data_IF_546245314607
#
_entry.id   IF_546245314607
#
_cell.length_a   1.000
_cell.length_b   1.000
_cell.length_c   1.000
_cell.angle_alpha   90.00
_cell.angle_beta   90.00
_cell.angle_gamma   90.00
#
_symmetry.space_group_name_H-M   'P 1'
#
loop_
_entity.id
_entity.type
_entity.pdbx_description
1 polymer ?
#
# COMPACT_ATOMS: atom_id res chain seq x y z
N UNK A 1 5.69 -9.56 0.16
CA UNK A 1 4.78 -9.14 1.19
C UNK A 1 5.44 -9.36 2.92
N UNK A 2 4.97 -10.90 3.17
CA UNK A 2 5.87 -11.39 4.17
C UNK A 2 7.18 -11.32 3.73
N UNK A 3 7.81 -11.71 3.34
CA UNK A 3 9.23 -11.72 3.20
C UNK A 3 9.31 -9.92 3.34
N UNK A 4 9.19 -9.34 2.37
CA UNK A 4 9.27 -7.61 3.03
C UNK A 4 8.96 -7.19 3.71
N UNK A 5 8.40 -7.31 4.76
CA UNK A 5 7.84 -7.34 5.89
C UNK A 5 8.49 -7.72 7.44
N UNK A 6 9.43 -8.83 6.93
CA UNK A 6 10.26 -9.54 7.80
C UNK A 6 11.60 -8.58 7.46
N UNK A 7 11.99 -8.49 6.35
CA UNK A 7 12.99 -7.54 5.67
C UNK A 7 12.96 -6.29 6.34
N UNK A 8 11.67 -5.33 6.31
CA UNK A 8 11.75 -3.81 6.71
C UNK A 8 11.72 -3.79 8.37
N UNK A 9 11.13 -5.20 9.11
CA UNK A 9 11.39 -5.25 10.58
C UNK A 9 13.00 -5.69 11.01
N UNK A 10 13.98 -6.16 10.40
CA UNK A 10 15.31 -6.59 10.16
C UNK A 10 15.90 -5.04 10.26
N UNK A 11 15.73 -4.09 8.89
CA UNK A 11 16.04 -3.43 8.60
C UNK A 11 16.19 -1.93 9.89
N UNK A 12 14.73 -1.84 10.57
CA UNK A 12 14.49 -1.27 11.52
C UNK A 12 15.42 -1.83 12.60
N UNK A 13 16.03 -2.81 12.92
CA UNK A 13 16.54 -3.23 14.10
C UNK A 13 15.15 -3.88 14.96
N UNK A 14 14.34 -4.13 14.24
CA UNK A 14 12.87 -4.14 15.70
C UNK A 14 12.68 -5.61 15.32
N UNK A 15 13.24 -7.14 15.35
CA UNK A 15 12.37 -8.26 15.26
C UNK A 15 11.29 -8.19 16.20
N UNK A 16 10.34 -8.72 16.10
CA UNK A 16 8.90 -8.84 16.44
C UNK A 16 8.88 -9.70 18.11
N UNK A 17 9.95 -10.35 17.93
CA UNK A 17 10.23 -11.44 19.37
C UNK A 17 10.55 -10.30 20.57
N UNK A 18 11.29 -9.52 20.38
CA UNK A 18 12.18 -8.41 20.94
C UNK A 18 11.54 -7.46 21.30
N UNK A 19 10.32 -6.65 20.50
CA UNK A 19 8.97 -5.76 20.92
C UNK A 19 8.13 -6.35 22.17
N UNK A 20 8.26 -5.56 22.55
CA UNK A 20 7.26 -5.57 24.11
C UNK A 20 5.76 -5.33 24.32
N UNK A 21 5.88 -3.83 22.51
CA UNK A 21 4.42 -3.90 22.08
C UNK A 21 3.27 -4.22 21.55
N UNK A 22 2.58 -3.73 21.43
CA UNK A 22 1.63 -4.15 20.05
C UNK A 22 2.10 -3.97 18.57
N UNK A 23 2.28 -4.75 17.69
CA UNK A 23 2.88 -4.22 16.86
C UNK A 23 1.51 -3.94 15.22
N UNK A 24 1.03 -2.96 14.87
CA UNK A 24 0.05 -3.31 13.83
C UNK A 24 0.90 -3.81 12.41
N UNK A 25 -0.48 -3.98 11.53
CA UNK A 25 -0.06 -3.85 10.11
C UNK A 25 -1.23 -3.00 9.23
N UNK A 26 -0.81 -2.27 8.68
CA UNK A 26 -2.14 -1.58 7.11
C UNK A 26 -1.61 -2.41 6.13
N UNK A 27 -1.74 -2.70 5.13
CA UNK A 27 -1.16 -2.94 3.93
C UNK A 27 -2.32 -2.88 2.82
N UNK A 28 -1.90 -2.71 1.41
CA UNK A 28 -2.75 -2.47 0.12
C UNK A 28 -2.57 -3.85 -0.79
N UNK A 29 -3.17 -3.89 -1.80
CA UNK A 29 -2.52 -4.80 -2.22
C UNK A 29 -3.51 -5.03 -4.20
N UNK A 30 -2.77 -5.42 -4.71
CA UNK A 30 -3.42 -5.47 -6.38
C UNK A 30 -4.12 -6.52 -6.56
N UNK A 31 -4.74 -6.54 -7.46
CA UNK A 31 -5.37 -8.01 -7.90
C UNK A 31 -4.87 -8.96 -7.42
N UNK A 32 -5.32 -10.46 -7.18
CA UNK A 32 -4.66 -11.46 -7.43
C UNK A 32 -4.96 -12.35 -8.90
N UNK A 33 -4.08 -11.58 -9.93
CA UNK A 33 -3.39 -12.28 -10.64
C UNK A 33 -3.46 -14.05 -11.16
N UNK A 34 -2.67 -14.40 -9.58
CA UNK A 34 -2.34 -15.84 -9.81
C UNK A 34 -3.24 -16.59 -9.48
N UNK A 35 -3.95 -15.98 -8.74
CA UNK A 35 -5.42 -16.70 -8.39
C UNK A 35 -6.01 -17.07 -10.18
N UNK A 36 -6.54 -15.85 -10.64
CA UNK A 36 -7.19 -16.29 -11.90
C UNK A 36 -6.06 -16.94 -13.11
N UNK A 37 -5.08 -16.51 -13.17
CA UNK A 37 -4.26 -17.10 -14.46
C UNK A 37 -3.85 -18.54 -13.92
N UNK A 38 -3.65 -19.36 -12.90
CA UNK A 38 -3.02 -20.46 -12.27
C UNK A 38 -3.88 -21.68 -10.98
N UNK A 39 -4.75 -20.86 -10.87
CA UNK A 39 -5.68 -21.29 -9.65
C UNK A 39 -6.90 -22.36 -10.24
N UNK A 40 -7.72 -21.20 -10.97
CA UNK A 40 -8.74 -21.29 -11.53
C UNK A 40 -8.61 -22.27 -12.63
N UNK A 41 -7.73 -21.57 -13.71
CA UNK A 41 -7.24 -22.72 -14.53
C UNK A 41 -6.58 -23.99 -14.30
N UNK A 42 -6.33 -24.78 -13.04
CA UNK A 42 -6.11 -25.98 -13.17
C UNK A 42 -7.80 -26.66 -12.21
N UNK A 43 -7.89 -27.36 -12.90
CA UNK A 43 -9.38 -28.32 -12.98
C UNK A 43 -9.28 -28.95 -11.72
N UNK A 44 -8.28 -29.33 -11.81
CA UNK A 44 -8.03 -31.00 -10.76
C UNK A 44 -7.82 -30.12 -9.66
N UNK A 45 -7.16 -29.18 -9.25
CA UNK A 45 -6.92 -28.62 -7.77
C UNK A 45 -8.09 -27.53 -7.46
N UNK A 46 -9.09 -27.61 -8.26
CA UNK A 46 -10.27 -26.48 -8.26
C UNK A 46 -11.21 -27.45 -7.50
N UNK A 47 -11.31 -29.16 -8.23
CA UNK A 47 -11.83 -30.17 -7.94
C UNK A 47 -12.05 -30.84 -6.35
N UNK A 48 -10.02 -30.86 -6.07
CA UNK A 48 -9.78 -31.80 -4.96
C UNK A 48 -9.84 -30.61 -3.76
N UNK A 49 -9.53 -29.22 -3.49
CA UNK A 49 -9.50 -28.58 -2.87
C UNK A 49 -10.43 -27.50 -2.59
N UNK A 50 -11.33 -27.09 -3.53
CA UNK A 50 -12.54 -26.24 -3.61
C UNK A 50 -12.43 -25.03 -3.66
N UNK A 51 -12.72 -24.09 -4.56
CA UNK A 51 -13.24 -22.79 -4.62
C UNK A 51 -12.59 -22.09 -3.74
N UNK A 52 -13.56 -21.81 -2.38
CA UNK A 52 -13.63 -21.60 -1.03
C UNK A 52 -12.15 -21.29 -0.70
N UNK A 53 -11.66 -22.68 -0.26
CA UNK A 53 -10.50 -22.60 0.08
C UNK A 53 -9.49 -22.29 -0.55
N UNK A 54 -9.16 -22.06 -2.16
CA UNK A 54 -8.13 -21.78 -2.44
C UNK A 54 -8.37 -20.36 -2.61
N UNK A 55 -9.29 -19.60 -2.52
CA UNK A 55 -9.65 -17.75 -2.17
C UNK A 55 -8.80 -17.76 -0.98
N UNK A 56 -9.27 -18.40 -0.03
CA UNK A 56 -9.31 -18.02 1.55
C UNK A 56 -7.89 -18.27 2.18
N UNK A 57 -7.41 -19.68 1.62
CA UNK A 57 -5.91 -19.91 1.23
C UNK A 57 -4.57 -18.96 0.98
N UNK A 58 -4.94 -17.74 0.76
CA UNK A 58 -3.78 -17.14 0.31
C UNK A 58 -4.24 -15.95 -0.77
N UNK A 59 -5.25 -16.02 -1.73
CA UNK A 59 -6.08 -15.73 -2.66
C UNK A 59 -6.73 -13.91 -2.51
N UNK A 60 -7.26 -14.38 -1.53
CA UNK A 60 -8.06 -12.67 -0.94
C UNK A 60 -7.25 -12.35 -0.28
N UNK A 61 -7.54 -10.88 -0.49
CA UNK A 61 -6.73 -9.45 0.01
C UNK A 61 -6.95 -9.19 1.65
N UNK A 62 -8.05 -10.10 1.85
CA UNK A 62 -8.37 -9.87 3.63
C UNK A 62 -7.25 -10.87 4.26
N UNK A 63 -6.30 -11.47 3.83
CA UNK A 63 -5.57 -12.38 4.43
C UNK A 63 -4.08 -12.07 4.61
N UNK A 64 -3.72 -10.87 3.33
CA UNK A 64 -2.39 -10.64 3.11
C UNK A 64 -2.17 -9.95 4.49
N UNK A 65 -2.62 -9.32 5.11
CA UNK A 65 -1.87 -8.77 6.75
C UNK A 65 -1.97 -10.06 7.75
N UNK A 66 -2.94 -10.34 8.64
CA UNK A 66 -3.39 -11.04 8.76
C UNK A 66 -2.68 -12.54 8.83
N UNK A 67 -1.91 -13.20 8.03
CA UNK A 67 -0.85 -13.65 7.49
C UNK A 67 0.63 -13.81 8.19
N UNK A 68 0.62 -12.15 7.61
CA UNK A 68 1.87 -11.55 8.66
C UNK A 68 2.15 -11.56 9.73
N UNK A 69 0.84 -11.36 10.20
CA UNK A 69 0.19 -10.89 11.88
C UNK A 69 0.50 -12.52 12.82
N UNK A 70 0.09 -13.26 11.97
CA UNK A 70 -0.16 -14.92 12.85
C UNK A 70 1.57 -15.50 12.25
N UNK A 71 2.06 -15.12 11.33
CA UNK A 71 3.41 -16.04 10.98
C UNK A 71 4.73 -14.47 11.67
N UNK A 72 4.27 -13.79 12.14
CA UNK A 72 5.71 -13.35 13.08
C UNK A 72 4.77 -12.43 14.75
N UNK A 73 3.85 -13.49 14.91
CA UNK A 73 3.00 -13.08 16.38
C UNK A 73 2.95 -11.72 16.30
N UNK A 74 2.39 -10.90 15.88
CA UNK A 74 2.01 -9.50 16.02
C UNK A 74 1.06 -9.25 16.21
N UNK A 75 0.36 -8.51 17.36
CA UNK A 75 -1.16 -8.59 17.98
C UNK A 75 -1.51 -7.42 18.46
N UNK A 76 -0.75 -6.47 17.09
CA UNK A 76 -1.87 -4.81 16.75
C UNK A 76 -2.80 -5.27 16.19
N UNK A 77 -3.29 -4.38 14.93
CA UNK A 77 -4.91 -4.36 14.58
C UNK A 77 -3.35 -4.98 12.82
N UNK A 78 -4.93 -5.88 12.41
CA UNK A 78 -4.43 -5.96 11.06
C UNK A 78 -4.79 -5.94 10.18
N UNK A 79 -5.10 -5.11 9.51
CA UNK A 79 -6.26 -4.95 8.75
C UNK A 79 -5.36 -4.43 6.63
N UNK A 80 -6.70 -5.05 5.65
CA UNK A 80 -6.54 -4.61 4.23
C UNK A 80 -6.79 -3.49 4.28
N UNK A 81 -6.44 -2.71 3.49
CA UNK A 81 -6.54 -1.23 2.75
C UNK A 81 -6.33 -1.19 1.62
N UNK A 82 -7.72 -1.11 0.84
CA UNK A 82 -7.78 -1.58 -0.22
C UNK A 82 -9.01 -0.06 -0.76
N UNK A 83 -7.75 1.19 -1.62
CA UNK A 83 -8.13 2.57 -2.37
C UNK A 83 -7.57 2.53 -3.51
N UNK A 84 -7.68 1.22 -4.36
CA UNK A 84 -6.71 1.52 -5.56
C UNK A 84 -5.41 1.75 -5.82
N UNK A 85 -5.10 2.56 -6.59
CA UNK A 85 -3.88 3.29 -6.77
C UNK A 85 -2.78 3.83 -5.52
N UNK A 86 -3.90 4.37 -4.74
CA UNK A 86 -3.78 4.96 -3.32
C UNK A 86 -3.66 4.34 -1.63
N UNK A 87 -3.84 3.12 -2.54
CA UNK A 87 -3.68 2.01 -1.53
C UNK A 87 -2.82 1.94 0.00
N UNK A 88 -1.38 1.92 -0.79
CA UNK A 88 -0.33 1.86 -0.11
C UNK A 88 -0.21 2.92 0.91
N UNK A 89 -0.47 4.29 0.37
CA UNK A 89 -0.34 5.53 1.23
C UNK A 89 -1.56 5.85 1.84
N UNK A 90 -2.75 5.25 1.60
CA UNK A 90 -3.77 4.73 2.73
C UNK A 90 -3.42 4.35 3.84
N UNK A 91 -2.91 3.19 3.73
CA UNK A 91 -1.92 2.31 4.60
C UNK A 91 -0.90 2.95 5.65
N UNK A 92 -0.18 3.58 5.00
CA UNK A 92 0.51 4.85 5.55
C UNK A 92 0.04 5.56 6.82
N UNK A 93 -0.94 6.47 6.01
CA UNK A 93 -1.89 7.09 6.74
C UNK A 93 -2.55 6.85 7.68
N UNK A 94 -3.00 5.55 7.90
CA UNK A 94 -3.85 4.94 8.89
C UNK A 94 -2.92 4.43 10.32
N UNK A 95 -1.78 3.68 9.57
CA UNK A 95 -0.78 3.26 10.21
C UNK A 95 0.03 4.23 11.37
N UNK A 96 0.03 5.44 10.49
CA UNK A 96 0.84 7.10 11.39
C UNK A 96 -0.71 7.49 12.56
N UNK A 97 -2.03 7.38 12.41
CA UNK A 97 -3.38 7.68 13.07
C UNK A 97 -3.19 6.48 14.24
N UNK A 98 -3.10 5.30 14.32
CA UNK A 98 -3.00 4.49 15.16
C UNK A 98 -1.63 4.70 16.04
N UNK A 99 -0.64 5.31 15.95
CA UNK A 99 0.74 5.42 16.45
C UNK A 99 0.24 6.67 17.44
N UNK A 100 -0.47 7.73 16.56
CA UNK A 100 -0.57 9.12 17.07
C UNK A 100 -1.58 8.79 18.54
N UNK A 101 -2.58 8.17 18.18
CA UNK A 101 -3.31 7.39 19.03
C UNK A 101 -3.20 6.70 20.29
N UNK A 102 -1.94 6.11 19.97
CA UNK A 102 -1.25 4.98 20.86
C UNK A 102 -2.18 3.96 20.78
N UNK A 103 -2.54 3.16 19.92
CA UNK A 103 -2.77 2.11 19.59
C UNK A 103 -2.08 0.92 19.69
N UNK A 104 -1.07 1.75 18.97
CA UNK A 104 0.53 0.81 18.67
C UNK A 104 1.59 1.59 18.42
N UNK A 105 2.89 0.53 19.33
CA UNK A 105 4.02 1.69 19.14
C UNK A 105 4.57 1.20 18.20
N UNK A 106 4.60 0.22 17.29
CA UNK A 106 5.18 0.40 15.84
C UNK A 106 3.81 -0.17 14.56
N UNK A 107 4.42 0.02 13.74
CA UNK A 107 3.24 -0.59 12.72
C UNK A 107 4.08 -0.64 11.50
N UNK A 108 3.88 -1.83 10.36
CA UNK A 108 3.88 -1.95 9.18
C UNK A 108 2.71 -1.22 8.36
N UNK A 109 3.16 -0.19 7.53
CA UNK A 109 2.30 0.12 6.49
C UNK A 109 3.03 -0.39 5.30
N UNK A 110 2.22 -0.76 3.69
CA UNK A 110 2.59 -0.59 2.68
C UNK A 110 1.73 -1.47 1.63
N UNK A 111 2.12 -1.79 0.60
CA UNK A 111 1.48 -2.40 -0.48
C UNK A 111 2.09 -3.22 -1.21
N UNK A 112 1.71 -4.26 -2.33
CA UNK A 112 1.97 -5.46 -3.07
C UNK A 112 0.81 -5.21 -4.12
N UNK A 113 1.53 -5.25 -5.52
CA UNK A 113 1.52 -5.43 -6.77
C UNK A 113 2.01 -6.45 -7.82
N UNK A 114 1.79 -7.28 -8.07
CA UNK A 114 2.37 -8.56 -8.81
C UNK A 114 1.67 -9.09 -10.02
N UNK A 115 1.86 -8.15 -11.17
CA UNK A 115 1.29 -8.62 -12.74
C UNK A 115 2.01 -9.94 -12.94
N UNK A 116 0.52 -10.57 -13.34
CA UNK A 116 1.17 -11.96 -14.25
C UNK A 116 -0.25 -12.46 -15.22
N UNK A 117 0.34 -12.69 -16.49
CA UNK A 117 1.42 -13.62 -16.77
C UNK A 117 2.71 -12.86 -16.78
N UNK A 118 3.84 -12.69 -16.59
CA UNK A 118 5.13 -12.19 -16.53
C UNK A 118 5.12 -12.18 -18.75
N UNK A 119 6.32 -11.28 -18.71
CA UNK A 119 6.51 -11.83 -20.56
C UNK A 119 5.11 -11.07 -21.54
N UNK A 120 4.52 -10.42 -21.20
CA UNK A 120 3.18 -10.41 -21.99
C UNK A 120 3.31 -8.72 -21.69
N UNK A 121 2.99 -8.28 -23.00
CA UNK A 121 2.60 -7.28 -23.22
C UNK A 121 0.91 -6.61 -23.46
N UNK A 122 0.57 -5.75 -23.66
CA UNK A 122 -0.48 -5.60 -23.57
C UNK A 122 -0.97 -4.80 -25.06
N UNK A 123 -2.22 -4.68 -25.43
CA UNK A 123 -3.05 -4.32 -26.71
C UNK A 123 -3.25 -2.97 -26.17
N UNK A 124 -2.62 -2.05 -27.60
CA UNK A 124 -3.53 -0.71 -27.07
C UNK A 124 -5.20 -0.21 -27.54
N UNK A 125 -5.77 0.13 -26.50
CA UNK A 125 -6.89 0.82 -26.83
C UNK A 125 -7.52 1.78 -26.77
N UNK A 126 -7.91 3.17 -27.45
CA UNK A 126 -8.24 4.09 -27.31
C UNK A 126 -9.24 4.34 -26.17
N UNK A 127 -8.76 5.15 -25.28
CA UNK A 127 -10.19 5.89 -24.28
C UNK A 127 -9.48 4.74 -23.23
N UNK A 128 -8.64 3.75 -22.96
CA UNK A 128 -7.78 3.42 -21.91
C UNK A 128 -7.00 4.16 -21.30
N UNK A 129 -6.38 3.60 -20.55
CA UNK A 129 -5.09 4.37 -19.67
C UNK A 129 -3.51 3.90 -19.88
N UNK A 130 -3.55 2.30 -21.03
CA UNK A 130 -2.51 2.21 -20.97
C UNK A 130 -1.72 2.73 -22.34
N UNK A 131 -0.40 3.18 -22.19
CA UNK A 131 0.17 3.44 -23.42
C UNK A 131 0.27 3.32 -24.27
N UNK A 132 0.35 3.81 -25.68
CA UNK A 132 0.77 3.32 -27.21
C UNK A 132 2.13 2.83 -27.39
N UNK A 133 3.26 3.47 -26.80
CA UNK A 133 4.47 2.93 -26.94
C UNK A 133 5.11 2.00 -25.83
N UNK A 134 4.18 1.79 -24.68
CA UNK A 134 5.32 1.22 -23.28
C UNK A 134 5.77 2.14 -22.68
N UNK A 135 5.11 3.71 -22.95
CA UNK A 135 6.44 4.41 -21.76
C UNK A 135 5.25 5.07 -21.19
N UNK A 136 5.76 5.41 -19.62
CA UNK A 136 5.32 6.45 -18.82
C UNK A 136 5.45 7.84 -18.75
N UNK A 137 5.06 8.84 -19.50
CA UNK A 137 6.20 9.92 -19.59
C UNK A 137 5.18 11.12 -18.47
N UNK A 138 5.43 10.80 -17.45
CA UNK A 138 4.95 11.65 -16.34
C UNK A 138 5.54 13.33 -16.88
N UNK A 139 4.23 14.47 -16.85
CA UNK A 139 4.18 15.84 -17.25
C UNK A 139 4.97 15.93 -18.61
N UNK A 140 5.40 14.87 -19.66
CA UNK A 140 6.03 15.71 -21.29
C UNK A 140 4.51 16.13 -21.77
N UNK A 141 4.59 16.39 -22.58
CA UNK A 141 3.84 16.37 -24.25
C UNK A 141 3.36 15.78 -24.72
N UNK A 142 4.68 14.69 -24.83
CA UNK A 142 3.98 13.44 -25.65
C UNK A 142 3.02 12.03 -24.52
N UNK A 143 2.71 13.04 -23.02
CA UNK A 143 2.34 11.58 -22.24
C UNK A 143 1.08 11.19 -22.93
N UNK A 144 1.01 10.20 -23.22
CA UNK A 144 -0.36 9.01 -23.99
C UNK A 144 -0.44 7.77 -23.05
N UNK A 145 -0.28 7.97 -21.87
CA UNK A 145 -1.00 6.99 -20.59
C UNK A 145 -0.15 6.24 -19.73
N UNK A 146 -0.30 5.18 -19.40
CA UNK A 146 0.87 4.72 -18.35
C UNK A 146 1.37 3.28 -18.50
N UNK A 147 1.87 2.59 -17.71
CA UNK A 147 2.57 1.34 -17.43
C UNK A 147 2.23 0.73 -16.69
N UNK A 148 1.43 -0.52 -16.20
CA UNK A 148 1.80 -1.65 -14.77
C UNK A 148 2.90 -2.10 -14.98
N UNK A 149 3.43 -2.35 -13.48
CA UNK A 149 4.51 -2.76 -13.12
C UNK A 149 4.77 -3.31 -11.52
N UNK A 150 5.03 -4.57 -11.50
CA UNK A 150 5.36 -5.51 -9.98
C UNK A 150 5.88 -4.48 -9.18
N UNK A 151 5.64 -4.52 -8.02
CA UNK A 151 6.20 -4.40 -6.90
C UNK A 151 5.73 -4.42 -5.73
N UNK A 152 6.56 -4.12 -4.30
CA UNK A 152 6.76 -4.06 -3.03
C UNK A 152 7.01 -3.27 -2.46
N UNK A 153 6.45 -2.47 -1.55
CA UNK A 153 7.07 -2.07 -0.32
C UNK A 153 6.17 -2.25 0.82
N UNK A 154 7.52 -1.83 1.84
CA UNK A 154 6.68 -2.05 3.22
C UNK A 154 7.73 -0.61 4.05
N UNK A 155 6.98 -0.03 5.07
CA UNK A 155 7.92 1.21 6.10
C UNK A 155 7.40 0.48 7.61
N UNK A 156 8.74 0.60 8.48
CA UNK A 156 8.04 0.35 9.84
C UNK A 156 8.33 1.84 10.25
N UNK A 157 7.16 2.14 10.74
CA UNK A 157 6.65 3.25 11.55
C UNK A 157 6.88 3.53 12.85
N UNK A 158 7.06 3.91 13.85
CA UNK A 158 6.89 4.70 15.11
C UNK A 158 6.73 5.82 15.13
N UNK A 159 6.60 6.79 16.39
CA UNK A 159 6.29 7.80 17.37
C UNK A 159 7.76 8.32 17.14
N UNK A 160 7.75 9.77 17.05
CA UNK A 160 9.35 10.09 16.76
C UNK A 160 10.00 10.38 17.80
N UNK A 161 9.63 10.31 19.09
CA UNK A 161 9.73 10.33 20.29
C UNK A 161 10.00 8.98 21.15
N UNK A 162 9.65 7.59 20.60
CA UNK A 162 9.83 6.42 20.80
C UNK A 162 11.48 6.06 19.92
N UNK A 163 11.02 6.70 18.72
CA UNK A 163 12.50 6.33 18.00
C UNK A 163 13.58 7.04 18.53
N UNK A 164 14.05 8.07 18.79
CA UNK A 164 14.55 8.65 19.67
C UNK A 164 15.14 8.08 20.94
N UNK A 165 14.58 7.68 21.51
CA UNK A 165 14.51 7.34 23.40
C UNK A 165 15.79 5.64 22.84
N UNK A 166 14.90 5.07 21.75
CA UNK A 166 15.72 3.88 21.80
C UNK A 166 16.96 3.78 20.54
N UNK A 167 17.12 4.77 20.06
CA UNK A 167 18.02 5.36 19.42
C UNK A 167 18.05 4.45 18.17
N UNK A 168 16.64 4.44 17.69
CA UNK A 168 16.40 3.77 15.96
C UNK A 168 17.18 4.57 14.86
N UNK A 169 17.22 3.79 14.01
CA UNK A 169 17.81 4.71 12.56
C UNK A 169 16.37 5.45 11.93
N UNK A 170 16.32 6.50 12.33
CA UNK A 170 15.65 7.54 11.29
C UNK A 170 15.72 8.08 9.78
N UNK A 171 15.09 7.08 9.21
CA UNK A 171 15.00 7.38 7.24
C UNK A 171 15.23 9.01 7.38
N UNK A 172 13.68 8.90 7.99
CA UNK A 172 12.40 10.05 7.58
C UNK A 172 11.46 10.23 8.18
N UNK A 173 11.21 11.35 9.14
CA UNK A 173 9.84 11.98 9.41
C UNK A 173 8.75 12.14 8.67
N UNK A 174 7.42 11.46 8.90
CA UNK A 174 6.08 12.23 8.32
C UNK A 174 5.80 12.90 9.20
N UNK A 175 5.55 14.15 8.28
CA UNK A 175 5.93 15.49 9.34
C UNK A 175 4.00 15.52 9.52
N UNK A 176 3.07 15.00 8.32
CA UNK A 176 1.69 15.10 8.09
C UNK A 176 0.76 14.46 7.13
N UNK A 177 -0.28 13.60 7.24
CA UNK A 177 -0.72 13.13 6.38
C UNK A 177 -2.00 12.93 6.01
N UNK A 178 -2.79 13.13 4.61
CA UNK A 178 -4.21 13.21 4.74
C UNK A 178 -4.80 12.58 3.19
N UNK A 179 -6.00 12.10 3.54
CA UNK A 179 -6.84 11.46 2.91
C UNK A 179 -8.52 11.63 2.80
N UNK A 180 -8.91 11.81 1.58
CA UNK A 180 -10.37 12.22 1.17
C UNK A 180 -10.48 11.72 -0.07
N UNK A 181 -12.10 12.15 -0.30
CA UNK A 181 -12.48 11.99 -1.71
C UNK A 181 -13.31 13.00 -2.76
N UNK A 182 -13.12 12.96 -4.04
CA UNK A 182 -13.18 13.93 -4.72
C UNK A 182 -14.86 14.26 -5.09
N UNK A 183 -15.61 13.40 -4.66
CA UNK A 183 -17.44 13.22 -4.14
C UNK A 183 -17.68 12.93 -5.85
N UNK A 184 -18.53 13.61 -5.94
CA UNK A 184 -19.48 13.62 -7.92
C UNK A 184 -18.90 14.62 -8.54
N UNK A 185 -18.00 15.99 -7.89
CA UNK A 185 -17.67 17.11 -8.93
C UNK A 185 -16.42 16.39 -9.72
N UNK A 186 -17.15 15.68 -10.91
CA UNK A 186 -15.89 15.32 -11.95
C UNK A 186 -16.77 14.98 -13.07
N UNK A 187 -16.07 14.59 -13.99
CA UNK A 187 -16.93 14.25 -15.48
C UNK A 187 -17.35 12.95 -15.52
N UNK A 188 -16.63 12.26 -15.01
CA UNK A 188 -16.97 10.51 -14.70
C UNK A 188 -16.18 9.99 -13.19
N UNK A 189 -16.63 9.06 -12.91
CA UNK A 189 -16.42 8.28 -11.68
C UNK A 189 -14.95 7.85 -12.30
N UNK A 190 -14.09 7.68 -12.87
CA UNK A 190 -12.73 7.51 -13.28
C UNK A 190 -11.75 8.88 -13.46
N UNK A 191 -12.61 9.86 -13.68
CA UNK A 191 -12.18 11.45 -13.62
C UNK A 191 -11.61 11.84 -12.59
N UNK A 192 -9.82 12.59 -12.79
CA UNK A 192 -9.31 12.84 -11.27
C UNK A 192 -10.22 14.31 -10.94
N UNK A 193 -10.48 14.68 -10.06
CA UNK A 193 -10.58 16.34 -9.37
C UNK A 193 -9.46 17.27 -8.95
N UNK A 194 -9.37 18.49 -9.51
CA UNK A 194 -8.08 19.20 -9.26
C UNK A 194 -8.49 20.10 -8.07
N UNK A 195 -10.05 19.60 -7.40
CA UNK A 195 -10.26 21.06 -6.40
C UNK A 195 -9.89 19.55 -5.12
N UNK A 196 -10.50 18.24 -5.28
CA UNK A 196 -9.92 17.41 -4.41
C UNK A 196 -8.91 17.59 -4.11
N UNK A 197 -7.95 17.14 -4.93
CA UNK A 197 -6.50 17.03 -5.06
C UNK A 197 -5.88 18.28 -4.18
N UNK A 198 -6.33 19.52 -4.75
CA UNK A 198 -5.74 20.98 -3.89
C UNK A 198 -5.75 21.08 -2.60
N UNK A 199 -7.53 20.33 -1.93
CA UNK A 199 -7.72 20.33 -1.03
C UNK A 199 -7.09 19.27 0.16
N UNK A 200 -6.68 18.01 -0.48
CA UNK A 200 -6.27 17.23 0.25
C UNK A 200 -4.69 17.42 0.58
N UNK A 201 -3.92 17.64 -0.47
CA UNK A 201 -2.50 18.96 -0.39
C UNK A 201 -2.55 19.78 0.56
N UNK A 202 -3.67 20.58 0.63
CA UNK A 202 -3.63 21.57 2.05
C UNK A 202 -4.01 21.37 3.25
N UNK A 203 -4.83 20.05 3.69
CA UNK A 203 -4.88 19.36 4.41
C UNK A 203 -3.92 18.47 5.21
N UNK A 204 -2.95 18.48 4.31
CA UNK A 204 -1.69 17.40 4.36
C UNK A 204 -0.62 18.53 4.90
N UNK A 205 -0.53 19.57 4.22
CA UNK A 205 0.37 20.71 4.72
C UNK A 205 -0.34 21.41 6.30
N UNK A 206 -1.51 21.43 6.27
CA UNK A 206 -2.10 22.05 7.90
C UNK A 206 -1.54 20.60 9.16
N UNK A 207 -1.81 19.65 8.72
CA UNK A 207 -1.79 18.84 9.67
C UNK A 207 -0.06 18.60 9.63
N UNK A 208 0.48 18.61 8.69
CA UNK A 208 1.95 18.98 8.59
C UNK A 208 2.75 19.96 9.84
N UNK A 209 1.99 21.52 10.04
CA UNK A 209 2.45 22.40 10.30
C UNK A 209 3.41 23.19 9.06
N UNK A 210 3.63 22.87 8.03
CA UNK A 210 4.12 23.54 6.93
C UNK A 210 4.29 24.36 5.70
N UNK A 211 4.69 25.38 5.66
CA UNK A 211 3.94 26.11 4.69
C UNK A 211 4.56 25.52 3.42
N UNK A 212 3.93 25.80 1.88
CA UNK A 212 3.94 25.42 0.75
C UNK A 212 5.54 25.51 0.20
N UNK A 213 6.15 27.07 0.25
CA UNK A 213 7.44 27.57 0.26
C UNK A 213 8.06 26.21 0.59
N UNK A 214 8.25 25.94 1.85
CA UNK A 214 9.35 24.94 2.52
C UNK A 214 9.31 23.43 1.84
N UNK A 215 8.57 23.17 0.66
CA UNK A 215 8.48 22.06 0.22
C UNK A 215 9.56 21.62 -0.96
N UNK A 216 10.48 21.19 -0.52
CA UNK A 216 11.55 21.11 -1.74
C UNK A 216 11.25 19.50 -2.47
N UNK A 217 12.17 19.21 -3.45
CA UNK A 217 12.51 18.57 -4.51
C UNK A 217 13.12 17.49 -4.05
#
# INVERSE_FOLDING_TARGET
FLETAWEALENAGHPPEKHAGPIGIWTGCGPSYYFTFNLCTNPDLVRDVGLFLLRHTGNDKDFLPTRVSYLLDLRGPSMAVQTACSSSLTAVHLACQSLLSREVDMALAGGVTIELPHRRGYLHHDGEILAPDGHCRAFDHRAEGTVFGSGVGVVVLRRLEDAIADGDHIWAVIKGTAVNNDGSTKVNYLAPSVDGQARCMVEAYGMAGVSPDTIDC
#
